data_IF_009084713723
#
_entry.id   IF_009084713723
#
_cell.length_a   1.000
_cell.length_b   1.000
_cell.length_c   1.000
_cell.angle_alpha   90.00
_cell.angle_beta   90.00
_cell.angle_gamma   90.00
#
_symmetry.space_group_name_H-M   'P 1'
#
loop_
_entity.id
_entity.type
_entity.pdbx_description
1 polymer ?
#
# COMPACT_ATOMS: atom_id res chain seq x y z
N UNK A 1 -23.28 -1.86 -7.13
CA UNK A 1 -22.18 -2.74 -7.15
C UNK A 1 -21.69 -2.77 -5.80
N UNK A 2 -21.01 -4.09 -5.65
CA UNK A 2 -19.93 -4.62 -4.46
C UNK A 2 -18.79 -3.32 -4.27
N UNK A 3 -18.61 -3.24 -3.22
CA UNK A 3 -17.80 -2.16 -2.78
C UNK A 3 -16.16 -2.63 -3.25
N UNK A 4 -15.35 -1.71 -3.69
CA UNK A 4 -13.94 -2.22 -3.74
C UNK A 4 -13.21 -2.63 -2.59
N UNK A 5 -12.24 -3.51 -2.57
CA UNK A 5 -11.54 -3.95 -1.39
C UNK A 5 -9.79 -3.15 -1.54
N UNK A 6 -9.76 -2.10 -0.65
CA UNK A 6 -8.12 -1.27 -0.01
C UNK A 6 -7.47 -2.18 0.69
N UNK A 7 -6.37 -2.23 0.71
CA UNK A 7 -5.71 -2.57 1.47
C UNK A 7 -5.06 -1.17 2.08
N UNK A 8 -5.14 -0.98 3.05
CA UNK A 8 -3.80 0.24 3.73
C UNK A 8 -2.55 -0.67 4.25
N UNK A 9 -1.73 -0.70 3.97
CA UNK A 9 -0.31 -1.52 4.22
C UNK A 9 0.46 -0.59 5.11
N UNK A 10 0.71 -0.70 6.33
CA UNK A 10 1.72 -0.36 6.91
C UNK A 10 3.14 -0.96 6.33
N UNK A 11 4.33 -0.32 5.97
CA UNK A 11 5.27 -0.60 5.45
C UNK A 11 6.27 -1.00 6.96
N UNK A 12 6.15 -0.56 7.84
CA UNK A 12 7.55 -0.46 8.52
C UNK A 12 6.78 -1.28 10.36
N UNK A 13 7.84 -1.80 10.44
CA UNK A 13 7.71 -3.10 11.87
C UNK A 13 8.23 -2.65 13.30
N UNK A 14 9.48 -1.44 13.22
CA UNK A 14 9.84 -0.92 14.86
C UNK A 14 8.54 -0.69 15.38
N UNK A 15 8.94 -0.63 16.73
CA UNK A 15 8.75 -0.86 18.23
C UNK A 15 7.83 1.05 18.22
N UNK A 16 8.84 1.86 17.62
CA UNK A 16 8.11 3.23 18.03
C UNK A 16 8.18 3.95 16.60
N UNK A 17 7.67 3.14 15.46
CA UNK A 17 7.21 3.27 14.22
C UNK A 17 5.73 4.42 14.60
N UNK A 18 6.12 5.11 13.70
CA UNK A 18 4.87 6.42 13.21
C UNK A 18 4.16 5.77 12.20
N UNK A 19 4.18 4.92 11.28
CA UNK A 19 2.62 4.78 10.27
C UNK A 19 1.53 4.11 10.49
N UNK A 20 1.91 3.45 11.65
CA UNK A 20 0.03 3.28 12.25
C UNK A 20 -0.74 4.45 12.24
N UNK A 21 -0.06 6.06 12.52
CA UNK A 21 -0.57 7.16 12.39
C UNK A 21 -1.52 7.38 11.48
N UNK A 22 -0.52 7.64 9.88
CA UNK A 22 -1.05 8.04 8.40
C UNK A 22 -2.09 6.63 8.28
N UNK A 23 -1.72 5.72 8.64
CA UNK A 23 -2.70 4.58 7.71
C UNK A 23 -4.32 4.38 8.50
N UNK A 24 -4.51 4.64 9.76
CA UNK A 24 -5.52 5.00 10.72
C UNK A 24 -6.00 6.11 10.13
N UNK A 25 -5.50 7.22 9.88
CA UNK A 25 -5.81 8.40 9.47
C UNK A 25 -6.51 8.44 7.77
N UNK A 26 -5.69 7.58 7.21
CA UNK A 26 -6.82 7.79 5.95
C UNK A 26 -7.84 6.53 5.63
N UNK A 27 -7.56 5.49 6.62
CA UNK A 27 -8.95 4.36 7.04
C UNK A 27 -9.64 5.22 7.76
N UNK A 28 -9.72 6.49 8.40
CA UNK A 28 -11.19 7.43 8.83
C UNK A 28 -11.70 8.17 7.64
N UNK A 29 -10.74 8.58 6.89
CA UNK A 29 -11.59 9.26 6.13
C UNK A 29 -11.92 8.31 4.41
N UNK A 30 -11.11 7.53 4.45
CA UNK A 30 -11.99 6.13 3.80
C UNK A 30 -13.36 5.65 3.91
N UNK A 31 -13.73 5.83 5.15
CA UNK A 31 -14.92 5.09 5.86
C UNK A 31 -15.67 6.46 5.64
N UNK A 32 -15.65 7.13 5.21
CA UNK A 32 -16.61 7.79 4.60
C UNK A 32 -17.07 7.75 3.05
N UNK A 33 -16.55 6.70 2.58
CA UNK A 33 -17.11 6.30 1.27
C UNK A 33 -17.77 5.28 0.72
N UNK A 34 -19.07 5.40 0.39
CA UNK A 34 -20.03 3.78 0.31
C UNK A 34 -19.52 3.12 -0.79
N UNK A 35 -17.96 3.13 -1.60
CA UNK A 35 -17.98 2.76 -3.03
C UNK A 35 -16.76 1.95 -2.57
N UNK A 36 -16.09 2.13 -1.32
CA UNK A 36 -15.02 0.77 -1.23
C UNK A 36 -15.20 0.81 0.45
N UNK A 37 -14.27 -0.31 0.59
CA UNK A 37 -14.31 -0.89 2.03
C UNK A 37 -12.43 -1.29 2.21
N UNK A 38 -11.88 -0.78 3.50
CA UNK A 38 -11.02 -0.57 3.67
C UNK A 38 -10.41 -1.50 4.39
N UNK A 39 -8.80 -1.91 4.72
CA UNK A 39 -8.45 -2.72 6.01
C UNK A 39 -6.85 -2.29 5.85
N UNK A 40 -7.03 -2.19 7.32
CA UNK A 40 -5.10 -2.07 7.58
C UNK A 40 -4.66 -3.32 7.90
N UNK A 41 -3.15 -3.57 6.88
CA UNK A 41 -2.86 -4.61 6.61
C UNK A 41 -1.19 -4.21 7.36
N UNK A 42 -1.36 -4.86 8.43
CA UNK A 42 0.34 -4.26 9.32
C UNK A 42 1.45 -5.40 8.96
N UNK A 43 2.34 -4.96 8.14
CA UNK A 43 3.74 -5.97 8.00
C UNK A 43 3.93 -6.86 9.08
N UNK A 44 3.76 -6.64 10.92
CA UNK A 44 3.78 -6.73 11.66
C UNK A 44 3.58 -8.85 11.81
N UNK A 45 2.36 -8.26 11.49
CA UNK A 45 1.85 -10.14 11.33
C UNK A 45 2.19 -10.55 10.46
N UNK A 46 2.91 -10.91 9.58
CA UNK A 46 3.55 -11.48 8.66
C UNK A 46 5.47 -11.43 9.01
N UNK A 47 5.77 -11.70 9.69
CA UNK A 47 7.28 -12.15 10.04
C UNK A 47 7.89 -12.92 8.94
N UNK A 48 8.12 -12.50 7.88
CA UNK A 48 8.60 -13.41 6.73
C UNK A 48 10.18 -13.15 6.40
N UNK A 49 11.09 -14.54 7.01
CA UNK A 49 12.64 -14.58 6.15
C UNK A 49 12.55 -13.73 5.19
N UNK A 50 14.04 -13.01 5.68
CA UNK A 50 14.91 -12.54 4.00
C UNK A 50 14.21 -13.48 3.11
N UNK A 51 13.83 -12.62 2.08
CA UNK A 51 13.40 -13.28 0.88
C UNK A 51 14.86 -14.24 0.22
N UNK A 52 14.56 -15.65 -0.06
CA UNK A 52 15.88 -16.66 -0.14
C UNK A 52 15.06 -17.85 -0.96
N UNK A 53 13.90 -17.67 -1.65
CA UNK A 53 13.23 -18.26 -2.50
C UNK A 53 14.18 -19.13 -3.49
N UNK A 54 13.95 -20.28 -3.93
CA UNK A 54 14.90 -20.58 -5.32
C UNK A 54 14.35 -19.90 -6.15
N UNK A 55 12.88 -19.53 -6.69
CA UNK A 55 13.00 -18.17 -7.98
C UNK A 55 12.21 -17.32 -7.44
N UNK A 56 11.72 -16.50 -8.45
CA UNK A 56 10.48 -15.37 -7.98
C UNK A 56 9.13 -16.24 -7.89
N UNK A 57 8.31 -16.00 -6.72
CA UNK A 57 6.96 -16.35 -7.16
C UNK A 57 6.02 -16.49 -8.03
N UNK A 58 6.83 -15.26 -8.96
CA UNK A 58 5.59 -15.78 -10.47
C UNK A 58 5.80 -16.88 -11.01
N UNK A 59 6.89 -17.63 -10.58
CA UNK A 59 7.24 -19.29 -11.36
C UNK A 59 7.13 -20.03 -10.19
N UNK A 60 7.88 -20.30 -8.93
CA UNK A 60 8.14 -20.98 -7.80
C UNK A 60 7.14 -20.47 -6.89
N UNK A 61 5.82 -21.64 -6.72
CA UNK A 61 5.37 -20.94 -5.02
C UNK A 61 5.91 -20.81 -4.40
N UNK A 62 6.08 -19.57 -3.24
CA UNK A 62 7.07 -20.05 -1.78
C UNK A 62 6.12 -21.34 -1.07
N UNK A 63 7.10 -21.88 -0.42
CA UNK A 63 6.64 -23.22 0.72
C UNK A 63 6.89 -22.31 2.13
N UNK A 64 6.86 -21.14 2.37
CA UNK A 64 7.09 -20.89 3.73
C UNK A 64 5.67 -20.55 4.13
N UNK A 65 5.02 -20.98 5.26
CA UNK A 65 3.78 -20.69 5.61
C UNK A 65 3.34 -19.45 5.08
N UNK A 66 4.42 -18.51 6.23
CA UNK A 66 3.59 -17.31 6.41
C UNK A 66 4.20 -16.18 5.37
N UNK A 67 4.58 -16.48 4.21
CA UNK A 67 4.50 -15.94 2.67
C UNK A 67 3.16 -16.87 2.31
N UNK A 68 2.59 -17.71 2.59
CA UNK A 68 1.37 -18.35 1.58
C UNK A 68 0.55 -17.30 2.58
N UNK A 69 0.58 -17.84 3.11
CA UNK A 69 -0.29 -16.07 4.42
C UNK A 69 -0.44 -15.26 3.63
N UNK A 70 0.70 -14.84 3.58
CA UNK A 70 0.88 -13.33 3.37
C UNK A 70 0.14 -12.92 1.90
N UNK A 71 0.40 -13.72 0.82
CA UNK A 71 0.18 -14.15 -0.52
C UNK A 71 -1.60 -13.93 -0.69
N UNK A 72 -2.25 -15.51 0.26
CA UNK A 72 -3.48 -15.24 0.75
C UNK A 72 -4.68 -13.61 0.65
N UNK A 73 -3.72 -13.19 1.70
CA UNK A 73 -4.25 -11.95 2.20
C UNK A 73 -4.13 -10.94 1.34
N UNK A 74 -2.89 -10.31 -0.08
CA UNK A 74 -2.75 -9.98 -0.27
C UNK A 74 -4.15 -10.14 -1.77
N UNK A 75 -4.14 -11.25 -1.91
CA UNK A 75 -5.10 -11.69 -3.09
C UNK A 75 -6.37 -11.48 -2.78
N UNK A 76 -6.61 -10.93 -1.50
CA UNK A 76 -8.38 -10.22 -1.13
C UNK A 76 -8.80 -9.30 -1.47
N UNK A 77 -7.64 -7.98 -2.33
CA UNK A 77 -7.92 -6.82 -2.71
C UNK A 77 -7.81 -6.37 -3.74
N UNK A 78 -8.38 -5.53 -4.46
CA UNK A 78 -8.57 -5.01 -5.36
C UNK A 78 -7.58 -3.61 -5.73
N UNK A 79 -6.87 -3.05 -4.47
CA UNK A 79 -5.83 -2.35 -4.56
C UNK A 79 -5.56 -1.65 -3.59
N UNK A 80 -4.76 -0.81 -3.45
CA UNK A 80 -3.35 -0.65 -1.99
C UNK A 80 -2.90 0.27 -2.28
N UNK A 81 -2.82 0.93 -0.90
CA UNK A 81 -2.62 2.20 -0.61
C UNK A 81 -0.98 1.91 0.50
N UNK A 82 -0.42 1.93 0.01
CA UNK A 82 0.90 1.42 0.73
C UNK A 82 1.75 3.23 1.86
N UNK A 83 1.83 2.67 3.00
CA UNK A 83 2.06 3.96 3.92
C UNK A 83 3.65 3.54 4.43
N UNK A 84 4.48 4.21 3.79
CA UNK A 84 6.02 4.14 3.81
C UNK A 84 6.91 4.84 4.07
N UNK A 85 7.61 4.68 5.57
CA UNK A 85 8.82 5.44 5.67
C UNK A 85 9.77 5.75 4.64
N UNK A 86 10.56 6.53 4.82
CA UNK A 86 11.78 6.68 3.59
C UNK A 86 13.34 6.60 4.94
N UNK A 87 13.79 5.29 4.88
CA UNK A 87 14.65 4.90 5.07
C UNK A 87 16.46 4.97 3.74
N UNK A 88 17.25 6.03 4.07
CA UNK A 88 17.83 6.12 3.70
C UNK A 88 18.05 6.15 2.17
N UNK A 89 17.04 7.11 1.99
CA UNK A 89 16.26 7.61 0.35
C UNK A 89 15.79 6.22 -0.21
N UNK A 90 15.63 5.21 0.50
CA UNK A 90 14.73 3.91 0.14
C UNK A 90 13.61 3.53 1.30
N UNK A 91 12.86 2.63 0.37
CA UNK A 91 11.57 1.85 1.21
C UNK A 91 12.16 1.38 2.76
N UNK A 92 11.55 0.83 3.30
CA UNK A 92 11.87 -0.18 4.73
C UNK A 92 12.33 -1.65 3.48
N UNK A 93 13.00 -2.21 4.53
CA UNK A 93 13.51 -3.55 3.65
C UNK A 93 12.62 -4.60 4.11
N UNK A 94 11.66 -4.12 5.13
CA UNK A 94 9.88 -5.21 5.31
C UNK A 94 9.28 -4.72 4.50
N UNK A 95 9.18 -4.08 3.45
CA UNK A 95 8.11 -3.45 2.54
C UNK A 95 8.49 -4.22 1.33
N UNK A 96 9.74 -4.12 1.07
CA UNK A 96 10.88 -4.61 -0.23
C UNK A 96 10.48 -6.12 0.13
N UNK A 97 10.73 -7.09 0.96
CA UNK A 97 10.77 -8.21 1.25
C UNK A 97 9.19 -8.33 1.15
N UNK A 98 8.10 -7.99 1.52
CA UNK A 98 7.16 -8.46 1.38
C UNK A 98 6.31 -8.25 -0.29
N UNK A 99 6.57 -7.71 -0.98
CA UNK A 99 6.61 -6.86 -2.21
C UNK A 99 7.19 -8.35 -2.90
N UNK A 100 8.49 -8.61 -2.72
CA UNK A 100 9.37 -9.99 -2.96
C UNK A 100 8.54 -11.53 -3.36
N UNK A 101 7.96 -11.79 -1.66
CA UNK A 101 7.53 -12.55 -1.60
C UNK A 101 5.83 -12.87 -2.08
N UNK A 102 5.12 -12.18 -2.95
CA UNK A 102 4.12 -12.09 -3.54
C UNK A 102 4.43 -11.49 -4.67
N UNK A 103 3.81 -12.31 -5.64
CA UNK A 103 3.98 -11.32 -7.10
C UNK A 103 2.91 -11.54 -8.03
N UNK A 104 1.77 -12.96 -8.47
CA UNK A 104 -0.12 -12.65 -9.45
C UNK A 104 -0.29 -12.06 -8.31
N UNK A 105 -0.47 -11.85 -7.13
CA UNK A 105 -1.02 -11.51 -5.91
C UNK A 105 -1.65 -9.71 -6.81
N UNK A 106 -0.33 -9.05 -6.80
CA UNK A 106 0.04 -7.61 -7.19
C UNK A 106 -0.62 -7.25 -8.46
N UNK A 107 -0.66 -8.39 -9.57
CA UNK A 107 -0.77 -8.02 -11.02
C UNK A 107 -2.08 -7.40 -11.06
N UNK A 108 -1.83 -6.43 -12.36
CA UNK A 108 -3.48 -5.56 -12.61
C UNK A 108 -3.93 -5.20 -11.52
N UNK A 109 -3.14 -4.59 -10.46
CA UNK A 109 -4.12 -4.01 -9.04
C UNK A 109 -3.27 -2.26 -9.41
N UNK A 110 -4.18 -1.79 -8.53
CA UNK A 110 -3.70 -0.10 -8.72
C UNK A 110 -3.09 0.29 -7.16
N UNK A 111 -2.22 0.78 -7.06
CA UNK A 111 -1.09 1.43 -5.82
C UNK A 111 -1.12 2.87 -5.94
N UNK A 112 -1.43 3.17 -4.57
CA UNK A 112 -1.47 4.76 -4.14
C UNK A 112 -0.21 4.94 -2.88
N UNK A 113 -0.31 5.98 -2.59
CA UNK A 113 1.10 6.24 -1.76
C UNK A 113 1.02 7.11 -0.95
N UNK A 114 0.92 7.04 0.48
CA UNK A 114 1.51 7.84 1.77
C UNK A 114 3.09 7.99 2.02
N UNK A 115 3.52 8.60 1.98
CA UNK A 115 5.15 8.42 2.38
C UNK A 115 4.91 9.53 3.33
N UNK A 116 5.81 9.24 4.47
CA UNK A 116 6.19 10.29 5.47
C UNK A 116 8.02 10.33 6.04
N UNK A 117 8.58 11.10 6.40
CA UNK A 117 9.60 11.32 6.66
C UNK A 117 9.88 12.86 6.44
N UNK A 118 11.86 13.15 6.82
CA UNK A 118 12.55 14.18 6.51
C UNK A 118 11.89 15.28 5.42
N UNK A 119 11.52 14.62 3.89
CA UNK A 119 10.95 15.05 2.59
C UNK A 119 9.63 14.29 2.27
N UNK A 120 9.01 14.06 3.12
CA UNK A 120 8.04 13.48 2.98
C UNK A 120 7.70 11.78 2.68
N UNK A 121 8.87 11.51 2.70
CA UNK A 121 9.06 9.98 1.90
C UNK A 121 8.94 9.82 0.53
N UNK A 122 9.18 11.49 -0.07
CA UNK A 122 9.21 11.26 -1.83
C UNK A 122 10.32 10.36 -1.93
N UNK A 123 11.18 10.06 -2.18
CA UNK A 123 12.33 9.06 -2.56
C UNK A 123 12.25 8.05 -2.58
N UNK A 124 11.60 7.95 -1.19
CA UNK A 124 10.77 6.19 -0.91
C UNK A 124 10.41 5.90 -1.86
N UNK A 125 8.97 6.61 -2.12
CA UNK A 125 7.38 6.60 -2.99
C UNK A 125 8.52 6.31 -4.21
N UNK A 126 9.45 7.18 -4.92
CA UNK A 126 9.53 7.17 -6.08
C UNK A 126 10.52 5.52 -6.69
N UNK A 127 11.13 5.29 -5.55
CA UNK A 127 11.55 4.01 -5.88
C UNK A 127 10.21 2.54 -5.79
N UNK A 128 9.46 2.90 -4.49
CA UNK A 128 8.20 1.99 -4.55
C UNK A 128 7.35 2.14 -5.95
N UNK A 129 7.37 3.02 -6.74
CA UNK A 129 6.84 2.92 -8.13
C UNK A 129 7.24 2.00 -8.83
N UNK A 130 8.57 2.30 -8.99
CA UNK A 130 9.48 1.30 -10.36
C UNK A 130 9.23 -0.15 -9.39
N UNK A 131 9.28 -0.39 -8.51
CA UNK A 131 8.79 -1.74 -7.92
C UNK A 131 7.47 -2.02 -8.50
N UNK A 132 6.49 -1.37 -7.80
CA UNK A 132 5.29 -1.70 -8.64
C UNK A 132 4.73 -1.51 -9.83
N UNK A 133 5.59 -1.36 -10.78
CA UNK A 133 5.89 -1.00 -12.41
C UNK A 133 5.94 -2.58 -12.27
N UNK A 134 7.36 -3.41 -11.56
CA UNK A 134 7.74 -4.75 -11.99
C UNK A 134 6.20 -5.34 -11.39
N UNK A 135 5.80 -5.30 -10.76
CA UNK A 135 5.04 -5.99 -10.29
C UNK A 135 3.54 -5.82 -11.03
N UNK A 136 3.43 -5.48 -12.07
CA UNK A 136 2.57 -5.27 -12.63
C UNK A 136 1.18 -4.33 -12.23
N UNK A 137 1.61 -3.90 -11.08
CA UNK A 137 0.56 -2.74 -10.53
C UNK A 137 0.51 -1.14 -11.60
N UNK A 138 -0.86 -0.76 -11.24
CA UNK A 138 -0.58 0.43 -12.07
C UNK A 138 -0.67 1.98 -10.83
N UNK A 139 0.21 2.17 -10.62
CA UNK A 139 0.39 3.49 -9.84
C UNK A 139 0.01 4.80 -10.47
N UNK A 140 -1.28 5.28 -9.12
CA UNK A 140 -1.76 6.29 -9.62
C UNK A 140 -0.76 8.21 -9.49
N UNK A 141 -1.21 8.60 -9.94
CA UNK A 141 -0.28 10.00 -9.91
C UNK A 141 -0.30 10.68 -8.29
N UNK A 142 -1.19 11.19 -7.89
CA UNK A 142 -1.69 11.49 -6.48
C UNK A 142 -1.20 10.53 -5.65
N UNK A 143 0.07 10.82 -4.72
CA UNK A 143 0.60 10.51 -3.76
C UNK A 143 0.59 11.96 -2.40
N UNK A 144 0.52 11.23 -0.99
CA UNK A 144 0.42 12.03 -0.10
C UNK A 144 1.77 11.95 0.72
N UNK A 145 2.26 12.63 1.27
CA UNK A 145 3.78 13.34 1.35
C UNK A 145 3.75 13.98 2.94
N UNK A 146 3.78 13.49 3.69
CA UNK A 146 3.72 13.91 5.40
C UNK A 146 5.14 14.69 5.43
N UNK A 147 5.27 15.92 5.48
CA UNK A 147 7.04 16.49 5.39
C UNK A 147 7.29 16.44 6.66
N UNK A 148 8.76 17.02 6.58
CA UNK A 148 9.46 16.70 8.20
C UNK A 148 8.95 17.66 9.11
N UNK A 149 8.47 19.02 9.05
CA UNK A 149 7.75 19.59 9.82
C UNK A 149 6.45 19.50 10.51
N UNK A 150 5.57 19.01 9.44
CA UNK A 150 4.27 18.28 10.10
C UNK A 150 4.35 16.59 10.84
N UNK A 151 5.59 15.79 10.49
CA UNK A 151 5.85 14.78 10.82
C UNK A 151 6.43 15.12 11.92
N UNK A 152 6.98 15.80 12.33
CA UNK A 152 7.59 16.05 14.05
C UNK A 152 6.43 17.05 14.90
N UNK A 153 5.22 17.73 14.34
CA UNK A 153 4.25 18.21 14.75
C UNK A 153 3.46 17.13 14.91
N UNK A 154 3.49 16.32 14.46
CA UNK A 154 2.42 15.09 14.56
C UNK A 154 3.06 14.02 15.28
N UNK A 155 4.66 13.67 15.70
CA UNK A 155 5.19 12.80 16.10
C UNK A 155 5.35 13.02 17.83
N UNK A 156 5.81 14.39 17.80
CA UNK A 156 6.40 14.94 19.25
C UNK A 156 5.67 16.00 19.76
N UNK A 157 4.86 16.38 18.98
CA UNK A 157 3.90 17.97 19.52
C UNK A 157 2.52 17.78 19.73
N UNK A 158 2.29 16.44 19.37
CA UNK A 158 0.46 16.11 19.52
C UNK A 158 -0.48 16.25 19.16
N UNK A 159 0.11 17.22 17.32
CA UNK A 159 -0.66 17.86 16.56
C UNK A 159 -1.34 16.18 15.66
N UNK A 160 -2.30 16.80 15.22
CA UNK A 160 -3.16 15.46 14.42
C UNK A 160 -2.88 15.74 12.78
N UNK A 161 -2.77 14.47 12.03
CA UNK A 161 -2.75 14.82 10.83
C UNK A 161 -4.13 15.24 10.08
N UNK A 162 -5.55 14.93 10.35
CA UNK A 162 -6.51 15.97 10.56
C UNK A 162 -6.76 17.08 10.43
N UNK A 163 -5.87 17.76 11.10
CA UNK A 163 -5.80 19.38 11.29
C UNK A 163 -5.08 20.08 9.98
N UNK A 164 -4.43 19.23 9.10
CA UNK A 164 -3.02 19.60 8.51
C UNK A 164 -4.12 19.78 7.01
N UNK A 165 -5.06 20.59 6.33
CA UNK A 165 -5.99 21.20 5.78
C UNK A 165 -5.60 20.44 4.13
N UNK A 166 -3.83 20.43 3.83
CA UNK A 166 -3.88 20.07 2.26
C UNK A 166 -3.44 18.79 2.07
N UNK A 167 -2.95 18.30 3.33
CA UNK A 167 -2.81 16.65 3.77
C UNK A 167 -4.73 16.02 3.77
N UNK A 168 -5.28 16.34 4.06
CA UNK A 168 -6.39 15.95 3.63
C UNK A 168 -7.53 16.03 2.67
N UNK A 169 -6.81 17.56 1.74
CA UNK A 169 -7.66 17.21 0.43
C UNK A 169 -6.74 16.46 -0.14
N UNK A 170 -5.17 15.88 0.08
CA UNK A 170 -4.25 15.00 -0.74
C UNK A 170 -4.99 14.02 -0.42
N UNK A 171 -5.33 13.18 0.82
CA UNK A 171 -5.83 11.96 0.91
C UNK A 171 -7.20 11.60 0.13
N UNK A 172 -8.24 12.88 -0.16
CA UNK A 172 -9.32 12.89 -0.52
C UNK A 172 -9.13 12.69 -2.45
N UNK A 173 -8.47 13.49 -3.24
CA UNK A 173 -7.36 13.10 -4.45
C UNK A 173 -7.06 11.77 -4.64
N UNK A 174 -6.07 11.38 -3.91
CA UNK A 174 -5.55 10.29 -3.74
C UNK A 174 -6.72 8.78 -3.62
N UNK A 175 -7.67 9.26 -3.11
CA UNK A 175 -9.09 8.43 -3.19
C UNK A 175 -9.67 8.25 -4.33
N UNK A 176 -9.89 9.31 -4.45
CA UNK A 176 -10.62 9.21 -5.93
C UNK A 176 -9.66 8.99 -7.03
N UNK A 177 -8.26 9.06 -7.51
CA UNK A 177 -7.95 8.20 -8.57
C UNK A 177 -7.36 7.16 -8.69
N UNK A 178 -7.60 6.50 -7.10
CA UNK A 178 -7.20 5.02 -6.59
C UNK A 178 -8.35 4.31 -6.95
N UNK A 179 -9.35 5.09 -6.51
CA UNK A 179 -10.91 4.19 -7.16
C UNK A 179 -11.34 4.22 -8.04
N UNK A 180 -10.73 5.04 -8.71
CA UNK A 180 -11.27 5.26 -10.56
C UNK A 180 -10.68 4.06 -10.93
N UNK A 181 -9.16 4.02 -11.10
CA UNK A 181 -7.96 2.90 -11.69
C UNK A 181 -8.42 1.50 -10.83
N UNK A 182 -8.88 1.10 -9.80
CA UNK A 182 -9.03 0.33 -9.32
C UNK A 182 -10.20 0.09 -9.80
N UNK A 183 -11.21 0.51 -9.48
CA UNK A 183 -12.39 -0.53 -11.06
C UNK A 183 -12.87 -0.46 -11.79
N UNK A 184 -11.80 0.79 -13.14
CA UNK A 184 -11.03 0.03 -13.72
C UNK A 184 -10.53 -1.17 -14.46
N UNK A 185 -9.19 -1.68 -13.28
CA UNK A 185 -8.45 -2.36 -13.65
C UNK A 185 -9.07 -4.06 -13.13
N UNK A 186 -10.04 -3.77 -12.02
CA UNK A 186 -11.47 -4.92 -11.72
C UNK A 186 -11.78 -5.24 -12.82
N UNK A 187 -12.38 -4.33 -13.64
CA UNK A 187 -13.73 -4.59 -14.63
C UNK A 187 -12.66 -5.49 -15.66
N UNK A 188 -11.63 -4.95 -15.71
CA UNK A 188 -10.80 -5.70 -16.98
C UNK A 188 -10.19 -7.28 -16.35
N UNK A 189 -10.03 -7.20 -15.09
CA UNK A 189 -9.95 -8.55 -14.78
C UNK A 189 -10.97 -10.00 -14.33
N UNK A 190 -12.16 -9.37 -14.74
CA UNK A 190 -12.75 -10.24 -13.86
C UNK A 190 -13.61 -10.05 -15.33
N UNK A 191 -13.54 -9.51 -16.54
CA UNK A 191 -13.59 -10.00 -17.96
C UNK A 191 -13.01 -10.83 -18.46
N UNK A 192 -11.40 -10.71 -17.98
CA UNK A 192 -10.50 -11.99 -18.69
C UNK A 192 -11.02 -13.25 -17.58
N UNK A 193 -11.63 -13.25 -16.68
CA UNK A 193 -11.74 -14.56 -16.00
C UNK A 193 -12.91 -15.15 -16.44
N UNK A 194 -13.75 -14.61 -17.05
CA UNK A 194 -15.02 -14.52 -17.52
C UNK A 194 -14.46 -15.47 -18.81
N UNK A 195 -13.62 -14.78 -19.67
CA UNK A 195 -12.89 -15.34 -20.97
C UNK A 195 -12.04 -16.60 -21.35
N UNK A 196 -11.38 -17.00 -19.88
CA UNK A 196 -10.74 -18.16 -19.11
C UNK A 196 -11.86 -19.07 -19.31
N UNK A 197 -12.60 -19.26 -18.34
CA UNK A 197 -13.96 -19.95 -18.28
C UNK A 197 -14.69 -20.35 -19.07
N UNK A 198 -14.87 -19.68 -20.38
CA UNK A 198 -15.55 -19.92 -21.37
C UNK A 198 -14.69 -21.02 -22.10
#
# INVERSE_FOLDING_TARGET
MAKLKIAIVISTTRAARFGHKPAQWVKDIATQRDDIATEIVDLRDYPMPFFDEVASNAWVPSQNPVAQRWQKKVAEFDGFIFVTAEYNHGISAVLKNALDYAYPEWNKKAAGFVGYGSVGGARAVEQLRLVAAELQMATIRTGVYIQGADFMAVWKEGKELKDIAYLQTGVKDLLDQLVWWTRALKTARDQDQVAAAA
#
